data_IF_174900261620
#
_entry.id   IF_174900261620
#
_cell.length_a   1.000
_cell.length_b   1.000
_cell.length_c   1.000
_cell.angle_alpha   90.00
_cell.angle_beta   90.00
_cell.angle_gamma   90.00
#
_symmetry.space_group_name_H-M   'P 1'
#
loop_
_entity.id
_entity.type
_entity.pdbx_description
1 polymer ?
#
# COMPACT_ATOMS: atom_id res chain seq x y z
N UNK A 1 -4.30 25.41 -2.40
CA UNK A 1 -5.08 24.73 -1.65
C UNK A 1 -4.33 24.00 -0.80
N UNK A 2 -4.58 23.75 0.58
CA UNK A 2 -3.57 23.71 1.43
C UNK A 2 -3.98 21.73 1.60
N UNK A 3 -3.22 21.06 1.54
CA UNK A 3 -3.57 19.93 1.64
C UNK A 3 -4.43 19.87 3.25
N UNK A 4 -4.81 18.94 3.68
CA UNK A 4 -5.05 18.63 4.60
C UNK A 4 -4.18 18.29 5.60
N UNK A 5 -3.34 18.33 6.90
CA UNK A 5 -2.65 17.46 7.65
C UNK A 5 -3.02 15.63 7.61
N UNK A 6 -1.88 15.10 7.55
CA UNK A 6 -1.85 13.48 7.83
C UNK A 6 -2.74 13.16 8.77
N UNK A 7 -2.47 13.42 10.15
CA UNK A 7 -3.39 13.57 11.43
C UNK A 7 -4.44 14.11 11.52
N UNK A 8 -4.99 15.16 10.89
CA UNK A 8 -6.58 15.42 10.39
C UNK A 8 -7.49 14.35 9.17
N UNK A 9 -6.62 14.11 8.46
CA UNK A 9 -7.67 13.08 7.29
C UNK A 9 -8.24 11.83 8.01
N UNK A 10 -6.58 11.16 8.91
CA UNK A 10 -6.99 9.98 9.95
C UNK A 10 -8.30 10.22 11.35
N UNK A 11 -7.74 11.40 11.62
CA UNK A 11 -8.52 12.07 12.76
C UNK A 11 -9.88 12.21 12.17
N UNK A 12 -10.37 12.45 11.25
CA UNK A 12 -11.27 12.65 10.53
C UNK A 12 -12.37 11.06 9.74
N UNK A 13 -11.17 10.55 9.21
CA UNK A 13 -11.83 9.04 8.73
C UNK A 13 -12.09 8.06 10.25
N UNK A 14 -11.60 8.37 10.87
CA UNK A 14 -11.73 7.49 11.98
C UNK A 14 -12.46 7.66 13.32
N UNK A 15 -13.30 8.56 12.77
CA UNK A 15 -13.83 9.82 14.37
C UNK A 15 -13.08 10.09 15.36
N UNK A 16 -12.19 10.31 15.81
CA UNK A 16 -11.17 10.55 16.29
C UNK A 16 -10.38 12.01 16.75
N UNK A 17 -10.75 12.22 18.22
CA UNK A 17 -10.48 13.83 18.55
C UNK A 17 -8.99 13.83 18.37
N UNK A 18 -8.58 15.11 17.64
CA UNK A 18 -6.88 15.79 18.12
C UNK A 18 -7.07 15.95 19.33
N UNK A 19 -6.04 16.20 19.62
CA UNK A 19 -5.28 16.69 21.12
C UNK A 19 -4.21 17.39 21.30
N UNK A 20 -3.66 18.33 21.63
CA UNK A 20 -2.25 19.25 21.68
C UNK A 20 -2.11 19.06 23.32
N UNK A 21 -1.33 17.95 23.79
CA UNK A 21 -1.08 17.86 25.43
C UNK A 21 0.64 18.44 25.33
N UNK A 22 0.33 19.52 26.20
CA UNK A 22 1.62 20.51 26.98
C UNK A 22 1.42 21.95 25.67
N UNK A 23 3.38 22.02 26.12
CA UNK A 23 3.39 23.76 25.72
C UNK A 23 4.08 23.87 24.36
N UNK A 24 4.18 22.42 23.65
CA UNK A 24 4.50 22.79 22.58
C UNK A 24 3.39 21.89 21.58
N UNK A 25 3.42 22.62 20.40
CA UNK A 25 2.02 22.33 19.48
C UNK A 25 2.39 21.52 18.83
N UNK A 26 2.55 20.01 19.05
CA UNK A 26 1.96 18.78 18.43
C UNK A 26 0.59 18.11 19.26
N UNK A 27 0.29 17.81 17.77
CA UNK A 27 -1.12 17.11 17.36
C UNK A 27 -0.95 15.68 17.79
N UNK A 28 -1.63 15.22 18.59
CA UNK A 28 -1.73 13.54 19.05
C UNK A 28 -3.71 13.60 18.87
N UNK A 29 -3.26 11.99 18.52
CA UNK A 29 -4.76 11.59 18.50
C UNK A 29 -3.91 10.08 18.40
N UNK A 30 -5.43 8.92 19.20
CA UNK A 30 -4.83 7.68 19.51
C UNK A 30 -6.06 7.28 19.92
N UNK A 31 -6.83 5.75 20.03
CA UNK A 31 -7.14 4.60 20.28
C UNK A 31 -6.49 3.69 21.12
N UNK A 32 -7.79 2.67 22.29
CA UNK A 32 -7.13 1.72 22.26
C UNK A 32 -6.75 0.72 21.83
N UNK A 33 -5.26 -0.44 22.05
CA UNK A 33 -4.72 -1.13 20.91
C UNK A 33 -6.12 -2.34 21.00
N UNK A 34 -6.86 -2.51 21.50
CA UNK A 34 -7.64 -3.66 21.31
C UNK A 34 -8.65 -3.03 19.97
N UNK A 35 -8.88 -1.87 19.75
CA UNK A 35 -9.30 -1.57 18.65
C UNK A 35 -8.68 -1.45 17.66
N UNK A 36 -7.62 -2.25 17.22
CA UNK A 36 -7.07 -1.82 16.20
C UNK A 36 -7.05 -2.49 15.09
N UNK A 37 -7.97 -3.71 15.00
CA UNK A 37 -8.44 -4.53 13.91
C UNK A 37 -9.81 -3.47 13.17
N UNK A 38 -10.60 -3.33 14.18
CA UNK A 38 -11.67 -2.28 13.41
C UNK A 38 -11.05 -1.19 12.98
N UNK A 39 -10.15 -0.29 13.18
CA UNK A 39 -9.34 0.78 12.50
C UNK A 39 -8.76 0.06 11.43
N UNK A 40 -7.90 -0.50 11.13
CA UNK A 40 -7.28 -1.30 10.45
C UNK A 40 -7.82 -1.63 9.39
N UNK A 41 -9.24 -1.91 9.10
CA UNK A 41 -10.01 -2.03 7.69
C UNK A 41 -10.35 -0.84 7.36
N UNK A 42 -10.57 0.12 7.91
CA UNK A 42 -11.23 1.36 7.40
C UNK A 42 -10.11 2.32 6.74
N UNK A 43 -8.97 1.90 7.38
CA UNK A 43 -7.51 2.77 7.26
C UNK A 43 -7.08 1.96 5.43
N UNK A 44 -6.72 0.65 5.38
CA UNK A 44 -6.75 -0.22 4.73
C UNK A 44 -7.49 -0.01 3.35
N UNK A 45 -8.99 0.25 3.15
CA UNK A 45 -10.11 0.44 2.31
C UNK A 45 -9.62 1.73 1.87
N UNK A 46 -9.37 3.08 2.33
CA UNK A 46 -8.48 3.97 1.81
C UNK A 46 -7.64 3.99 1.66
N UNK A 47 -6.56 3.37 1.50
CA UNK A 47 -5.06 3.31 0.54
C UNK A 47 -4.38 3.66 1.61
N UNK A 48 -4.30 3.71 2.83
CA UNK A 48 -3.13 3.90 4.23
C UNK A 48 -2.64 2.53 4.38
N UNK A 49 -1.49 2.81 4.58
CA UNK A 49 -0.33 1.36 5.36
C UNK A 49 -0.50 2.08 6.65
N UNK A 50 -0.47 0.94 6.92
CA UNK A 50 -0.06 1.20 8.53
C UNK A 50 0.71 0.23 9.42
N UNK A 51 1.58 1.02 10.05
CA UNK A 51 2.93 0.42 10.44
C UNK A 51 2.69 0.48 12.35
N UNK A 52 2.64 -0.82 12.58
CA UNK A 52 2.58 -1.00 14.11
C UNK A 52 3.91 -1.05 14.68
N UNK A 53 3.99 -0.16 15.50
CA UNK A 53 5.44 -0.03 16.58
C UNK A 53 4.93 -0.48 17.85
N UNK A 54 5.07 -1.48 18.29
CA UNK A 54 5.28 -2.33 19.79
C UNK A 54 6.30 -1.70 20.62
N UNK A 55 6.50 -1.86 21.91
CA UNK A 55 7.24 -1.82 22.65
C UNK A 55 8.35 -2.95 23.04
N UNK A 56 9.24 -2.81 23.33
CA UNK A 56 10.32 -3.73 23.42
C UNK A 56 10.59 -4.07 24.82
N UNK A 57 10.77 -5.13 25.41
CA UNK A 57 10.57 -5.17 26.59
C UNK A 57 12.12 -5.58 27.08
N UNK A 58 12.89 -4.24 27.38
CA UNK A 58 14.63 -3.92 27.85
C UNK A 58 14.97 -3.88 29.38
N UNK A 59 14.26 -3.92 30.02
CA UNK A 59 14.60 -4.10 31.45
C UNK A 59 15.52 -2.33 31.94
N UNK A 60 15.22 -1.54 30.66
CA UNK A 60 17.01 -0.37 31.00
C UNK A 60 15.30 1.11 31.47
N UNK A 61 16.14 2.01 32.22
CA UNK A 61 16.04 2.97 32.42
C UNK A 61 15.55 3.85 31.39
N UNK A 62 14.62 4.88 31.71
CA UNK A 62 14.10 5.73 30.46
C UNK A 62 13.01 5.54 29.52
N UNK A 63 12.89 6.18 27.64
CA UNK A 63 12.18 5.69 26.67
C UNK A 63 12.43 3.94 26.73
N UNK A 64 11.36 3.59 26.59
CA UNK A 64 11.23 2.04 26.34
C UNK A 64 11.23 1.61 24.93
N UNK A 65 12.33 1.21 24.64
CA UNK A 65 12.74 0.69 23.43
C UNK A 65 11.45 0.16 22.73
N UNK A 66 11.76 0.50 20.90
CA UNK A 66 10.42 0.41 20.47
C UNK A 66 11.10 -0.34 18.82
N UNK A 67 10.25 -1.32 18.29
CA UNK A 67 10.63 -2.12 16.54
C UNK A 67 8.81 -2.46 16.50
N UNK A 68 9.01 -1.97 14.76
CA UNK A 68 7.98 -2.67 14.43
C UNK A 68 7.46 -3.93 14.07
N UNK A 69 6.77 -4.07 14.38
CA UNK A 69 6.12 -5.18 14.53
C UNK A 69 5.81 -5.61 13.54
N UNK A 70 4.60 -5.16 12.61
CA UNK A 70 4.26 -5.26 11.65
C UNK A 70 4.05 -4.24 10.93
N UNK A 71 3.49 -4.69 9.17
CA UNK A 71 3.14 -3.57 8.50
C UNK A 71 2.05 -4.36 7.73
N UNK A 72 1.20 -3.27 7.89
CA UNK A 72 -0.33 -3.61 6.87
C UNK A 72 -0.30 -2.73 5.71
N UNK A 73 -0.12 -3.57 4.86
CA UNK A 73 -0.56 -2.31 3.25
C UNK A 73 -2.35 -3.14 2.85
N UNK A 74 -2.74 -1.74 1.81
CA UNK A 74 -3.94 -2.20 1.16
C UNK A 74 -4.81 -4.01 0.89
N UNK A 75 -3.36 -4.78 0.36
CA UNK A 75 -3.66 -6.12 0.47
C UNK A 75 -3.51 -6.66 1.31
N UNK A 76 -3.00 -6.66 2.50
CA UNK A 76 -2.80 -7.27 3.55
C UNK A 76 -4.13 -7.29 4.05
N UNK A 77 -5.26 -6.92 3.82
CA UNK A 77 -6.36 -6.80 4.60
C UNK A 77 -6.90 -8.12 5.36
N UNK A 78 -6.96 -8.33 6.25
CA UNK A 78 -7.47 -10.20 6.96
C UNK A 78 -8.82 -10.27 6.58
N UNK A 79 -9.56 -8.82 7.09
CA UNK A 79 -11.13 -9.35 7.72
C UNK A 79 -11.84 -8.77 6.40
N UNK A 80 -13.13 -9.48 6.00
CA UNK A 80 -14.10 -8.92 5.19
C UNK A 80 -13.59 -8.84 3.77
N UNK A 81 -12.94 -9.76 3.15
CA UNK A 81 -12.95 -9.40 1.45
C UNK A 81 -13.39 -10.73 0.62
N UNK A 82 -14.64 -10.55 0.26
CA UNK A 82 -15.03 -11.64 -0.38
C UNK A 82 -14.42 -12.09 -1.36
N UNK A 83 -13.36 -11.61 -2.04
CA UNK A 83 -12.36 -11.79 -3.00
C UNK A 83 -11.39 -11.47 -2.51
N UNK A 84 -10.22 -12.39 -2.89
CA UNK A 84 -8.82 -12.51 -2.87
C UNK A 84 -7.76 -11.35 -3.47
N UNK A 85 -7.53 -10.19 -2.37
CA UNK A 85 -6.84 -8.74 -2.64
C UNK A 85 -5.65 -9.38 -2.95
N UNK A 86 -5.17 -8.71 -4.12
CA UNK A 86 -3.55 -8.95 -4.90
C UNK A 86 -3.02 -7.53 -4.94
N UNK A 87 -1.58 -7.95 -4.87
CA UNK A 87 -0.41 -7.28 -4.84
C UNK A 87 -0.02 -7.61 -6.44
N UNK A 88 -0.08 -6.34 -7.34
CA UNK A 88 0.52 -6.63 -8.78
C UNK A 88 1.93 -6.20 -8.96
N UNK A 89 2.81 -6.89 -9.18
CA UNK A 89 4.26 -6.07 -9.51
C UNK A 89 4.78 -5.81 -10.98
N UNK A 90 5.33 -5.19 -11.29
CA UNK A 90 5.22 -4.93 -12.79
C UNK A 90 6.59 -4.86 -12.84
N UNK A 91 7.73 -5.37 -14.00
CA UNK A 91 9.05 -5.22 -14.21
C UNK A 91 9.16 -4.52 -15.54
N UNK A 92 10.57 -4.01 -15.97
CA UNK A 92 10.42 -3.72 -17.14
C UNK A 92 11.75 -4.05 -17.51
N UNK A 93 12.14 -5.14 -18.55
CA UNK A 93 13.27 -5.43 -19.47
C UNK A 93 13.70 -4.37 -20.06
N UNK A 94 14.78 -4.56 -20.66
CA UNK A 94 15.46 -3.25 -21.87
C UNK A 94 14.83 -4.00 -23.12
N UNK A 95 14.45 -5.27 -23.00
CA UNK A 95 14.47 -6.01 -24.33
C UNK A 95 12.77 -6.00 -24.68
N UNK A 96 11.78 -4.37 -24.35
CA UNK A 96 10.89 -4.73 -24.31
C UNK A 96 9.61 -5.68 -24.03
N UNK A 97 10.51 -6.69 -23.11
CA UNK A 97 10.05 -7.66 -21.71
C UNK A 97 8.89 -6.86 -20.37
N UNK A 98 7.92 -7.67 -20.09
CA UNK A 98 7.38 -7.21 -19.21
C UNK A 98 7.38 -8.26 -18.06
N UNK A 99 7.48 -8.12 -17.14
CA UNK A 99 7.55 -9.10 -15.97
C UNK A 99 6.24 -8.73 -15.46
N UNK A 100 5.11 -9.06 -15.31
CA UNK A 100 4.38 -9.51 -14.01
C UNK A 100 3.51 -10.15 -13.52
N UNK A 101 3.46 -9.83 -12.52
CA UNK A 101 3.18 -10.94 -11.25
C UNK A 101 2.21 -9.88 -9.89
N UNK A 102 1.52 -11.23 -9.83
CA UNK A 102 0.54 -11.36 -9.21
C UNK A 102 0.62 -11.82 -7.80
N UNK A 103 0.61 -11.33 -6.15
CA UNK A 103 0.80 -12.07 -5.56
C UNK A 103 -0.27 -11.65 -3.85
N UNK A 104 -0.78 -12.55 -3.83
CA UNK A 104 -2.22 -12.40 -2.29
C UNK A 104 -0.94 -12.89 -1.11
N UNK A 105 -0.47 -11.89 -0.43
CA UNK A 105 -0.21 -12.50 1.23
C UNK A 105 -1.50 -13.10 1.94
N UNK A 106 -2.83 -13.20 1.60
CA UNK A 106 -3.37 -14.34 2.54
C UNK A 106 -3.47 -15.04 2.63
N UNK A 107 -3.29 -16.28 1.09
CA UNK A 107 -2.99 -17.44 0.92
C UNK A 107 -1.61 -17.86 0.29
N UNK A 108 -1.07 -16.97 -0.24
CA UNK A 108 0.72 -17.09 -0.79
C UNK A 108 0.01 -17.43 -1.84
N UNK A 109 -1.07 -17.33 -2.87
CA UNK A 109 -1.47 -17.53 -4.34
C UNK A 109 -0.65 -16.51 -5.08
N UNK A 110 0.45 -16.90 -6.26
CA UNK A 110 1.22 -16.49 -6.69
C UNK A 110 1.02 -16.50 -8.72
N UNK A 111 1.06 -16.09 -9.10
CA UNK A 111 1.41 -15.85 -10.49
C UNK A 111 2.34 -15.20 -11.42
N UNK A 112 3.06 -15.49 -12.36
CA UNK A 112 3.94 -14.62 -13.33
C UNK A 112 3.78 -14.56 -14.61
N UNK A 113 3.79 -13.89 -15.25
CA UNK A 113 4.06 -13.59 -16.58
C UNK A 113 4.53 -13.04 -17.44
N UNK A 114 6.02 -13.35 -18.12
CA UNK A 114 6.63 -12.84 -18.90
C UNK A 114 5.62 -12.34 -20.30
N UNK A 115 5.89 -11.25 -20.30
CA UNK A 115 4.81 -10.28 -21.59
C UNK A 115 5.77 -9.59 -22.50
N UNK A 116 5.58 -9.95 -23.66
CA UNK A 116 6.28 -9.19 -24.68
C UNK A 116 5.30 -7.45 -24.85
N UNK A 117 6.34 -6.22 -24.85
CA UNK A 117 5.36 -5.05 -24.54
C UNK A 117 3.88 -5.38 -26.02
N UNK A 118 3.95 -6.02 -26.87
CA UNK A 118 3.58 -5.68 -28.08
C UNK A 118 2.09 -6.93 -27.92
N UNK A 119 1.70 -7.48 -26.86
CA UNK A 119 0.64 -8.55 -26.12
C UNK A 119 0.23 -8.10 -24.52
N UNK A 120 0.86 -7.13 -23.89
CA UNK A 120 0.58 -6.24 -23.18
C UNK A 120 -1.13 -6.24 -22.72
N UNK A 121 -1.74 -5.74 -23.57
CA UNK A 121 -3.16 -5.90 -23.62
C UNK A 121 -3.89 -6.92 -23.29
N UNK A 122 -3.12 -8.54 -23.68
CA UNK A 122 -4.07 -9.84 -23.32
C UNK A 122 -4.11 -10.11 -22.33
N UNK A 123 -2.88 -9.49 -21.29
CA UNK A 123 -2.98 -9.74 -19.73
C UNK A 123 -3.56 -8.60 -19.47
N UNK A 124 -3.46 -7.56 -19.54
CA UNK A 124 -4.45 -6.55 -18.70
C UNK A 124 -5.92 -7.05 -18.74
N UNK A 125 -6.41 -7.76 -20.08
CA UNK A 125 -7.77 -8.68 -19.59
C UNK A 125 -8.11 -9.78 -18.69
N UNK A 126 -6.72 -10.14 -18.61
CA UNK A 126 -6.96 -10.82 -17.59
C UNK A 126 -6.77 -10.52 -16.06
N UNK A 127 -5.84 -9.56 -15.79
CA UNK A 127 -5.91 -8.68 -14.61
C UNK A 127 -7.14 -8.10 -14.07
N UNK A 128 -7.93 -7.79 -14.80
CA UNK A 128 -9.08 -6.93 -14.53
C UNK A 128 -10.35 -8.07 -13.27
N UNK A 129 -9.82 -9.73 -13.97
CA UNK A 129 -10.14 -10.38 -12.85
C UNK A 129 -10.00 -10.28 -11.42
N UNK A 130 -9.02 -9.84 -11.05
CA UNK A 130 -8.01 -10.06 -10.01
C UNK A 130 -7.72 -8.59 -9.04
N UNK A 131 -8.80 -8.99 -8.32
CA UNK A 131 -8.81 -7.32 -7.15
C UNK A 131 -7.13 -6.66 -6.64
N UNK A 132 -7.16 -6.25 -7.51
CA UNK A 132 -5.76 -5.64 -7.56
C UNK A 132 -5.73 -4.49 -6.30
N UNK A 133 -5.00 -3.97 -5.06
CA UNK A 133 -5.80 -3.43 -4.37
C UNK A 133 -4.01 -2.51 -4.11
N UNK A 134 -2.78 -2.92 -4.50
CA UNK A 134 -1.94 -2.35 -4.72
C UNK A 134 -0.59 -2.73 -5.38
N UNK A 135 0.15 -1.79 -6.42
CA UNK A 135 0.92 -2.07 -7.46
C UNK A 135 2.08 -1.40 -6.67
N UNK A 136 3.01 -2.68 -7.20
CA UNK A 136 4.82 -2.37 -7.04
C UNK A 136 5.07 -2.14 -8.74
N UNK A 137 5.52 -1.02 -8.83
CA UNK A 137 6.36 -0.59 -9.88
C UNK A 137 7.86 -1.07 -9.60
N UNK A 138 8.42 -1.82 -10.20
CA UNK A 138 10.02 -1.80 -10.29
C UNK A 138 10.80 -1.03 -11.71
N UNK A 139 11.20 0.30 -11.33
CA UNK A 139 11.77 0.85 -12.27
C UNK A 139 13.72 0.88 -11.78
N UNK A 140 14.20 0.81 -12.59
CA UNK A 140 15.59 0.50 -12.39
C UNK A 140 15.84 1.77 -12.60
N UNK A 141 16.42 2.65 -11.84
CA UNK A 141 16.95 4.30 -12.30
C UNK A 141 18.09 3.95 -12.75
N UNK A 142 18.47 3.77 -14.15
CA UNK A 142 19.40 4.17 -15.00
C UNK A 142 19.35 5.53 -15.77
N UNK A 143 19.86 5.68 -16.87
CA UNK A 143 19.58 6.69 -17.58
C UNK A 143 18.72 6.70 -18.57
N UNK A 144 17.49 7.30 -18.96
CA UNK A 144 16.18 7.36 -19.39
C UNK A 144 15.17 6.64 -18.33
N UNK A 145 15.22 6.73 -17.10
CA UNK A 145 13.93 6.16 -16.21
C UNK A 145 12.62 7.52 -16.00
N UNK A 146 13.06 8.16 -16.40
CA UNK A 146 11.55 9.16 -16.83
C UNK A 146 10.94 8.63 -17.85
N UNK A 147 10.99 8.34 -19.22
CA UNK A 147 10.57 7.64 -19.83
C UNK A 147 10.00 6.33 -19.94
N UNK A 148 10.26 4.92 -18.92
CA UNK A 148 9.93 4.49 -18.28
C UNK A 148 8.86 4.43 -17.42
N UNK A 149 9.38 5.64 -16.21
CA UNK A 149 7.34 5.76 -15.43
C UNK A 149 6.99 6.68 -15.86
N UNK A 150 6.87 7.17 -17.16
CA UNK A 150 5.24 7.96 -18.14
C UNK A 150 4.79 6.83 -18.78
N UNK A 151 5.75 6.07 -19.29
CA UNK A 151 5.06 4.56 -20.02
C UNK A 151 4.28 3.81 -19.15
N UNK A 152 4.69 3.50 -17.91
CA UNK A 152 4.46 2.52 -16.82
C UNK A 152 3.07 3.52 -16.26
N UNK A 153 2.89 4.77 -16.23
CA UNK A 153 1.45 5.72 -16.02
C UNK A 153 0.67 5.38 -17.16
N UNK A 154 0.76 5.44 -18.36
CA UNK A 154 0.21 5.38 -19.26
C UNK A 154 -0.49 3.90 -19.63
N UNK A 155 0.35 3.14 -19.23
CA UNK A 155 -0.01 1.75 -19.32
C UNK A 155 -1.16 1.19 -17.98
N UNK A 156 -0.74 1.74 -16.84
CA UNK A 156 -1.93 1.54 -15.95
C UNK A 156 -3.45 2.36 -16.10
N UNK A 157 -3.54 3.63 -17.19
CA UNK A 157 -4.53 4.30 -17.03
C UNK A 157 -5.16 3.45 -18.01
N UNK A 158 -4.48 3.09 -19.10
CA UNK A 158 -5.19 2.40 -20.57
C UNK A 158 -5.76 1.22 -20.08
N UNK A 159 -5.29 0.20 -19.24
CA UNK A 159 -5.73 -1.08 -18.58
C UNK A 159 -6.53 -0.37 -17.29
N UNK A 160 -6.84 0.80 -16.89
CA UNK A 160 -8.33 0.84 -15.78
C UNK A 160 -7.95 0.36 -14.29
N UNK A 161 -6.49 0.22 -14.34
CA UNK A 161 -6.05 -0.55 -13.12
C UNK A 161 -5.37 1.01 -12.05
N UNK A 162 -5.74 2.05 -12.61
CA UNK A 162 -5.43 3.15 -11.73
C UNK A 162 -7.24 3.94 -11.35
N UNK A 163 -7.58 3.93 -10.09
CA UNK A 163 -8.62 4.67 -9.61
C UNK A 163 -8.72 6.33 -10.48
N UNK A 164 -9.22 6.70 -11.15
CA UNK A 164 -9.96 7.63 -12.21
C UNK A 164 -10.12 9.16 -10.97
#
# INVERSE_FOLDING_TARGET
LGVTPPIEQVASLLDMRITSPGKRSLLQMGFPTYSLTTHLSTLLDKGWTVIVIDELVTGKSGPKQRAVSQVYSPSCNLEECLELPYVLSIYFSRDDLLGITLFSAMNGHSIMFPVSWTDRDKVARLLIGYHIREIVIWAHLGAGSDILIYRIYDLLIDWNLFPT
#
